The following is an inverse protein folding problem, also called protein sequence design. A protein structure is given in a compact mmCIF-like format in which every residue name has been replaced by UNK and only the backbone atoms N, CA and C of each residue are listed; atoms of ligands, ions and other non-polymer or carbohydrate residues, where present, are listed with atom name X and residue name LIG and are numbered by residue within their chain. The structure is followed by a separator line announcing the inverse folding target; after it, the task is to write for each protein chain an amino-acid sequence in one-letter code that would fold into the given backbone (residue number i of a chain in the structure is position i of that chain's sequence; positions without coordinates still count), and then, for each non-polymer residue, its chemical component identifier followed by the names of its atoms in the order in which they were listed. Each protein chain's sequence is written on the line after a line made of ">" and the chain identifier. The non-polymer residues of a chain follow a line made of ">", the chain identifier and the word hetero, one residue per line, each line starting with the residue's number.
data_IF_072330828459
#
_entry.id   IF_072330828459
#
_cell.length_a   1.000
_cell.length_b   1.000
_cell.length_c   1.000
_cell.angle_alpha   90.00
_cell.angle_beta   90.00
_cell.angle_gamma   90.00
#
_symmetry.space_group_name_H-M   'P 1'
#
loop_
_entity.id
_entity.type
_entity.pdbx_description
1 polymer ?
#
# COMPACT_ATOMS: atom_id res chain seq x y z
N UNK A 1 0.21 26.24 10.14
CA UNK A 1 -0.51 25.17 11.32
C UNK A 1 -1.94 25.87 11.49
N UNK A 2 -2.35 24.63 11.07
CA UNK A 2 -4.27 24.53 11.03
C UNK A 2 -4.94 24.11 12.10
N UNK A 3 -5.05 24.76 13.18
CA UNK A 3 -5.77 24.28 14.41
C UNK A 3 -7.29 23.51 13.97
N UNK A 4 -7.49 21.86 14.26
CA UNK A 4 -8.71 21.57 14.25
C UNK A 4 -9.15 21.10 15.69
N UNK A 5 -10.53 20.83 15.32
CA UNK A 5 -11.09 20.73 16.63
C UNK A 5 -11.16 19.36 17.11
N UNK A 6 -10.61 19.42 18.42
CA UNK A 6 -10.08 18.01 19.63
C UNK A 6 -10.81 16.99 18.93
N UNK A 7 -12.85 16.95 18.57
CA UNK A 7 -12.73 15.75 18.62
C UNK A 7 -12.51 15.00 17.41
N UNK A 8 -12.05 15.96 16.20
CA UNK A 8 -11.96 15.25 15.07
C UNK A 8 -10.51 14.85 15.17
N UNK A 9 -9.20 15.10 15.94
CA UNK A 9 -8.29 14.68 16.10
C UNK A 9 -8.17 13.54 16.55
N UNK A 10 -8.48 13.67 18.31
CA UNK A 10 -8.71 12.25 18.26
C UNK A 10 -9.68 11.01 17.65
N UNK A 11 -10.36 11.44 17.20
CA UNK A 11 -11.21 10.25 15.97
C UNK A 11 -10.67 10.12 14.53
N UNK A 12 -9.62 11.10 13.74
CA UNK A 12 -8.83 10.57 13.13
C UNK A 12 -7.92 9.10 13.57
N UNK A 13 -7.86 9.35 14.54
CA UNK A 13 -6.29 7.94 14.78
C UNK A 13 -7.45 6.54 14.82
N UNK A 14 -8.90 6.66 14.73
CA UNK A 14 -9.41 5.58 14.27
C UNK A 14 -9.94 4.79 15.80
N UNK A 15 -9.06 4.85 17.11
CA UNK A 15 -9.00 4.60 18.04
C UNK A 15 -10.95 5.13 18.77
N UNK A 16 -11.25 6.21 18.62
CA UNK A 16 -12.77 6.36 19.17
C UNK A 16 -13.22 6.96 18.25
N UNK A 17 -14.79 7.05 18.27
CA UNK A 17 -15.72 7.94 17.57
C UNK A 17 -16.16 8.96 17.67
N UNK A 18 -16.25 9.66 17.30
CA UNK A 18 -16.76 11.48 18.01
C UNK A 18 -17.75 11.14 19.15
N UNK A 19 -18.38 10.45 19.25
CA UNK A 19 -19.85 10.02 19.97
C UNK A 19 -18.88 9.42 21.37
N UNK A 20 -18.44 8.63 21.31
CA UNK A 20 -16.95 8.32 22.33
C UNK A 20 -15.99 9.39 22.95
N UNK A 21 -15.47 9.47 22.03
CA UNK A 21 -14.60 11.09 22.59
C UNK A 21 -15.52 12.35 23.65
N UNK A 22 -17.10 12.33 23.13
CA UNK A 22 -18.04 13.58 23.89
C UNK A 22 -18.07 12.99 25.34
N UNK A 23 -18.43 11.53 25.21
CA UNK A 23 -18.35 10.36 26.45
C UNK A 23 -17.42 10.55 27.25
N UNK A 24 -15.53 10.63 26.26
CA UNK A 24 -14.42 10.30 27.47
C UNK A 24 -14.43 11.41 27.39
N UNK A 25 -14.34 13.29 27.38
CA UNK A 25 -14.65 14.12 28.07
C UNK A 25 -15.16 14.51 28.95
N UNK A 26 -16.51 14.10 28.89
CA UNK A 26 -17.49 14.07 30.25
C UNK A 26 -17.33 13.72 31.52
N UNK A 27 -16.42 12.03 31.24
CA UNK A 27 -15.88 11.07 32.07
C UNK A 27 -14.53 12.08 32.58
N UNK A 28 -14.01 13.08 32.04
CA UNK A 28 -12.99 13.49 32.68
C UNK A 28 -11.42 12.57 32.24
N UNK A 29 -12.08 12.18 31.20
CA UNK A 29 -10.82 10.78 30.75
C UNK A 29 -9.98 11.42 29.52
N UNK A 30 -10.14 12.43 28.95
CA UNK A 30 -9.39 13.00 28.16
C UNK A 30 -8.38 14.54 28.95
N UNK A 31 -7.00 14.60 28.61
CA UNK A 31 -6.54 15.61 28.87
C UNK A 31 -5.67 16.40 27.41
N UNK A 32 -5.42 17.52 27.48
CA UNK A 32 -4.96 18.15 26.30
C UNK A 32 -3.80 18.86 27.48
N UNK A 33 -2.82 19.01 26.80
CA UNK A 33 -1.63 20.02 27.44
C UNK A 33 -1.86 20.02 29.22
N UNK A 34 -1.98 18.61 29.72
CA UNK A 34 -1.98 18.32 31.48
C UNK A 34 -3.30 19.06 31.67
N UNK A 35 -4.65 19.69 31.46
CA UNK A 35 -5.55 19.97 31.44
C UNK A 35 -6.77 19.39 31.42
N UNK A 36 -8.16 18.89 31.64
CA UNK A 36 -8.95 18.08 31.51
C UNK A 36 -9.94 18.99 30.80
N UNK A 37 -10.03 17.80 29.30
CA UNK A 37 -11.19 18.54 28.54
C UNK A 37 -12.74 18.82 28.50
N UNK A 38 -13.45 19.43 28.88
CA UNK A 38 -14.66 19.33 29.00
C UNK A 38 -15.53 19.72 27.91
N UNK A 39 -14.45 20.84 26.69
CA UNK A 39 -15.81 21.10 25.29
C UNK A 39 -14.65 20.35 24.23
N UNK A 40 -15.12 18.86 23.60
CA UNK A 40 -14.54 18.65 22.62
C UNK A 40 -14.67 19.46 21.37
N UNK A 41 -15.07 20.58 21.68
CA UNK A 41 -15.22 21.35 20.21
C UNK A 41 -13.64 22.42 20.40
N UNK A 42 -13.34 23.09 21.47
CA UNK A 42 -11.94 23.34 21.15
C UNK A 42 -10.96 22.67 20.55
N UNK A 43 -10.22 23.85 20.00
CA UNK A 43 -9.00 23.26 18.37
C UNK A 43 -7.78 23.44 19.63
N UNK A 44 -7.22 22.40 18.89
CA UNK A 44 -5.78 22.10 19.19
C UNK A 44 -4.49 21.68 18.01
N UNK A 45 -3.48 22.10 17.87
CA UNK A 45 -2.76 21.95 16.79
C UNK A 45 -2.81 19.98 16.75
N UNK A 46 -2.97 19.64 15.99
CA UNK A 46 -2.35 18.33 16.28
C UNK A 46 -0.89 17.64 16.39
N UNK A 47 -0.49 18.60 15.84
CA UNK A 47 1.39 18.13 15.65
C UNK A 47 1.83 18.86 16.90
N UNK A 48 1.56 19.19 17.50
CA UNK A 48 2.01 19.64 19.33
C UNK A 48 1.60 19.25 20.14
N UNK A 49 -0.02 19.18 20.06
CA UNK A 49 -0.36 19.67 21.34
C UNK A 49 -0.29 17.95 21.82
N UNK A 50 -0.04 17.83 23.46
CA UNK A 50 -0.15 16.76 24.23
C UNK A 50 -1.63 15.86 24.74
N UNK A 51 -2.03 15.22 23.74
CA UNK A 51 -3.10 14.34 24.17
C UNK A 51 -3.15 13.15 24.98
N UNK A 52 -3.87 13.05 26.15
CA UNK A 52 -3.93 11.88 27.12
C UNK A 52 -5.72 11.16 26.49
N UNK A 53 -5.57 10.23 26.12
CA UNK A 53 -6.87 9.69 26.50
C UNK A 53 -6.57 8.36 27.43
N UNK A 54 -7.49 8.38 28.67
CA UNK A 54 -6.80 7.27 29.44
C UNK A 54 -5.67 7.39 30.35
N UNK A 55 -5.37 8.46 30.21
CA UNK A 55 -3.57 9.02 30.77
C UNK A 55 -2.83 8.16 29.54
N UNK A 56 -3.24 7.40 28.63
CA UNK A 56 -2.05 6.86 27.59
C UNK A 56 -1.87 8.13 26.39
N UNK A 57 -1.11 8.63 25.68
CA UNK A 57 -0.61 9.42 24.57
C UNK A 57 -1.55 8.76 23.39
N UNK A 58 -2.07 10.29 22.95
CA UNK A 58 -2.32 9.17 21.68
C UNK A 58 -1.62 10.12 20.77
N UNK A 59 -1.26 8.79 19.36
CA UNK A 59 -0.20 9.67 18.61
C UNK A 59 -1.33 9.85 17.70
N UNK A 60 -0.84 10.59 17.25
CA UNK A 60 -1.71 11.29 16.14
C UNK A 60 -0.97 11.17 14.59
N UNK A 61 -1.41 11.32 13.86
CA UNK A 61 -0.65 11.12 12.28
C UNK A 61 -1.43 11.42 11.37
N UNK A 62 -0.83 12.67 10.96
CA UNK A 62 -1.86 13.12 9.71
C UNK A 62 -2.04 12.44 8.15
N UNK A 63 -1.40 11.88 7.89
CA UNK A 63 -1.32 10.74 7.00
C UNK A 63 -0.51 9.51 7.43
N UNK A 64 -0.86 8.23 7.13
CA UNK A 64 -0.89 7.07 7.27
C UNK A 64 -0.28 6.50 6.27
N UNK A 65 1.03 5.98 6.23
CA UNK A 65 1.26 5.23 5.21
C UNK A 65 1.83 3.82 6.21
N UNK A 66 1.36 3.02 5.16
CA UNK A 66 1.14 1.26 5.69
C UNK A 66 1.84 0.24 4.17
N UNK A 67 3.14 -0.05 4.98
CA UNK A 67 3.56 -1.00 4.05
C UNK A 67 3.17 -2.64 4.64
N UNK A 68 2.33 -3.14 3.38
CA UNK A 68 1.31 -4.32 3.85
C UNK A 68 2.01 -5.42 2.45
N UNK A 69 2.51 -6.53 3.44
CA UNK A 69 3.53 -7.55 2.24
C UNK A 69 1.62 -8.30 2.25
N UNK A 70 1.30 -8.08 1.18
CA UNK A 70 0.18 -8.80 0.80
C UNK A 70 0.02 -10.27 0.83
N UNK A 71 -0.89 -11.21 0.90
CA UNK A 71 -1.01 -12.64 0.59
C UNK A 71 -2.12 -12.80 -0.50
N UNK A 72 -1.77 -13.80 -0.95
CA UNK A 72 -2.65 -14.33 -2.30
C UNK A 72 -4.09 -14.38 -1.52
N UNK A 73 -5.34 -14.53 -2.29
CA UNK A 73 -6.80 -14.41 -1.58
C UNK A 73 -7.10 -13.22 -0.97
N UNK A 74 -6.58 -11.94 -1.34
CA UNK A 74 -7.21 -10.74 -0.79
C UNK A 74 -7.19 -9.49 -2.13
N UNK A 75 -8.26 -9.14 -2.07
CA UNK A 75 -8.25 -8.14 -3.03
C UNK A 75 -8.12 -6.71 -3.04
N UNK A 76 -7.30 -5.84 -3.63
CA UNK A 76 -6.74 -4.48 -3.36
C UNK A 76 -8.02 -3.75 -3.26
N UNK A 77 -8.77 -3.62 -2.33
CA UNK A 77 -10.11 -2.74 -2.44
C UNK A 77 -9.93 -2.67 -1.14
N UNK A 78 -10.54 -1.52 -1.20
CA UNK A 78 -11.30 -1.25 0.25
C UNK A 78 -12.70 -2.12 0.47
N UNK A 79 -13.35 -2.46 0.19
CA UNK A 79 -14.63 -3.18 0.13
C UNK A 79 -14.82 -4.02 -1.32
N UNK A 80 -15.69 -5.17 -0.73
CA UNK A 80 -15.61 -6.51 -1.65
C UNK A 80 -17.07 -6.96 -0.89
N UNK A 81 -18.29 -7.31 -1.98
CA UNK A 81 -19.05 -7.90 -1.34
C UNK A 81 -18.88 -9.17 -1.40
N UNK A 82 -17.77 -9.83 -2.05
CA UNK A 82 -17.44 -11.17 -2.84
C UNK A 82 -16.17 -11.77 -2.50
N UNK A 83 -15.70 -11.02 -1.51
CA UNK A 83 -14.55 -11.93 -0.55
C UNK A 83 -13.68 -10.67 0.14
N UNK A 84 -12.74 -11.04 1.14
CA UNK A 84 -11.53 -10.78 1.82
C UNK A 84 -10.93 -9.78 1.15
N UNK A 85 -10.76 -8.21 1.77
CA UNK A 85 -10.00 -7.51 1.16
C UNK A 85 -8.92 -7.39 1.72
N UNK A 86 -7.72 -6.00 1.22
CA UNK A 86 -6.10 -6.10 1.86
C UNK A 86 -6.37 -5.17 3.27
N UNK A 87 -7.38 -4.49 3.76
CA UNK A 87 -8.20 -4.03 4.66
C UNK A 87 -8.67 -4.93 6.15
N UNK A 88 -9.02 -6.06 5.52
CA UNK A 88 -9.42 -6.92 6.47
C UNK A 88 -8.14 -7.48 7.47
N UNK A 89 -7.10 -7.40 6.38
CA UNK A 89 -5.52 -7.56 7.29
C UNK A 89 -5.39 -6.68 8.30
N UNK A 90 -6.21 -5.42 8.51
CA UNK A 90 -5.70 -4.27 9.51
C UNK A 90 -6.75 -4.31 10.55
N UNK A 91 -6.03 -3.83 11.76
CA UNK A 91 -6.91 -3.35 13.18
C UNK A 91 -8.04 -2.48 12.36
N UNK A 92 -9.03 -2.93 13.90
CA UNK A 92 -9.75 -1.80 13.54
C UNK A 92 -9.81 -0.58 13.13
N UNK A 93 -8.49 -0.28 14.11
CA UNK A 93 -8.25 1.18 14.46
C UNK A 93 -7.73 1.76 12.37
N UNK A 94 -7.03 0.88 12.19
CA UNK A 94 -6.59 1.59 10.85
C UNK A 94 -7.14 1.64 10.17
N UNK A 95 -8.37 0.56 9.89
CA UNK A 95 -9.70 0.46 8.89
C UNK A 95 -10.22 1.57 9.06
N UNK A 96 -10.52 2.32 9.99
CA UNK A 96 -11.58 3.76 10.75
C UNK A 96 -10.60 4.58 10.11
N UNK A 97 -9.35 4.72 10.15
CA UNK A 97 -8.95 5.73 9.25
C UNK A 97 -9.13 6.13 7.62
N UNK A 98 -9.58 5.47 6.99
CA UNK A 98 -10.16 5.57 5.81
C UNK A 98 -8.84 5.53 4.51
N UNK A 99 -8.12 4.24 5.20
CA UNK A 99 -6.83 4.36 4.38
C UNK A 99 -7.50 3.37 3.13
N UNK A 100 -6.79 3.31 2.05
CA UNK A 100 -7.18 2.90 0.40
C UNK A 100 -5.21 2.27 0.20
N UNK A 101 -5.73 1.31 -0.71
CA UNK A 101 -4.55 0.48 -1.66
C UNK A 101 -3.95 1.35 -2.60
N UNK A 102 -2.42 1.48 -2.72
CA UNK A 102 -1.99 2.49 -3.65
C UNK A 102 -1.55 1.76 -5.05
N UNK A 103 -2.18 1.80 -5.39
CA UNK A 103 -2.93 0.53 -6.49
C UNK A 103 -3.06 -0.65 -6.76
N UNK A 104 -3.14 -1.49 -7.63
CA UNK A 104 -3.79 -3.04 -7.15
C UNK A 104 -2.83 -3.96 -7.34
N UNK A 105 -2.65 -4.86 -6.97
CA UNK A 105 -2.02 -6.38 -6.63
C UNK A 105 -3.02 -7.55 -7.07
N UNK A 106 -3.06 -8.26 -8.41
CA UNK A 106 -4.28 -9.20 -8.32
C UNK A 106 -4.22 -10.14 -7.19
N UNK A 107 -5.73 -10.62 -6.83
CA UNK A 107 -5.92 -11.39 -5.68
C UNK A 107 -5.02 -12.61 -5.39
N UNK A 108 -4.29 -13.48 -6.65
CA UNK A 108 -3.07 -14.21 -6.52
C UNK A 108 -1.74 -13.94 -6.12
N UNK A 109 -1.90 -12.38 -6.56
CA UNK A 109 -0.07 -11.74 -6.57
C UNK A 109 -0.21 -11.59 -5.07
N UNK A 110 1.19 -11.76 -4.70
CA UNK A 110 1.79 -11.33 -3.50
C UNK A 110 2.61 -10.32 -3.12
N UNK A 111 3.26 -9.52 -2.08
CA UNK A 111 3.87 -8.59 -1.65
C UNK A 111 3.77 -7.34 -1.53
N UNK A 112 4.67 -6.61 -1.57
CA UNK A 112 4.35 -5.15 -1.35
C UNK A 112 3.13 -4.56 -1.94
N UNK A 113 2.32 -3.81 -0.83
CA UNK A 113 1.22 -2.80 -1.10
C UNK A 113 1.18 -1.98 -0.39
N UNK A 114 1.01 -0.61 -1.10
CA UNK A 114 1.01 0.24 0.29
C UNK A 114 -0.54 0.56 0.16
N UNK A 115 -0.73 1.13 1.55
CA UNK A 115 -2.20 1.59 2.22
C UNK A 115 -1.86 3.04 2.72
N UNK A 116 -2.97 3.64 2.53
CA UNK A 116 -2.90 5.63 2.99
C UNK A 116 -4.34 5.86 2.99
N UNK A 117 -4.52 7.03 3.49
CA UNK A 117 -5.35 7.77 3.34
C UNK A 117 -4.89 9.13 2.91
N UNK A 118 -3.74 9.44 2.45
CA UNK A 118 -3.26 10.45 1.90
C UNK A 118 -3.49 10.68 0.04
N UNK A 119 -4.69 11.01 -0.60
CA UNK A 119 -5.00 10.56 -1.81
C UNK A 119 -4.40 11.47 -2.91
N UNK A 120 -3.71 12.50 -2.32
CA UNK A 120 -3.17 13.50 -3.74
C UNK A 120 -1.75 12.40 -3.70
N UNK A 121 -0.42 12.46 -2.62
CA UNK A 121 0.79 11.57 -2.78
C UNK A 121 0.22 10.01 -3.78
N UNK A 122 -0.93 9.68 -3.56
CA UNK A 122 -1.33 8.14 -4.18
C UNK A 122 -1.68 8.72 -5.53
N UNK A 123 -2.41 9.51 -5.73
CA UNK A 123 -2.08 9.45 -7.03
C UNK A 123 -1.44 10.11 -7.89
N UNK A 124 -0.41 10.87 -7.26
CA UNK A 124 0.74 11.05 -8.32
C UNK A 124 1.65 9.93 -8.55
N UNK A 125 2.20 9.08 -7.78
CA UNK A 125 2.52 7.66 -7.49
C UNK A 125 2.41 6.55 -8.46
N UNK A 126 0.80 6.63 -8.59
CA UNK A 126 -0.09 6.22 -9.66
C UNK A 126 0.22 6.84 -10.92
N UNK A 127 0.04 8.21 -10.83
CA UNK A 127 0.17 8.89 -12.44
C UNK A 127 1.51 8.25 -13.71
N UNK A 128 0.44 8.26 -14.12
CA UNK A 128 1.82 7.23 -15.82
C UNK A 128 2.86 8.65 -15.71
N UNK A 129 2.67 9.22 -16.02
CA UNK A 129 3.68 10.22 -16.32
C UNK A 129 5.03 9.97 -15.12
N UNK A 130 4.79 9.68 -14.42
CA UNK A 130 5.97 9.64 -13.14
C UNK A 130 6.74 8.20 -13.36
N UNK A 131 6.16 7.31 -14.43
CA UNK A 131 6.56 6.17 -14.34
C UNK A 131 7.54 5.05 -13.03
N UNK A 132 7.00 5.12 -12.35
CA UNK A 132 7.58 4.52 -10.76
C UNK A 132 7.91 2.98 -11.26
N UNK A 133 8.97 2.17 -11.15
CA UNK A 133 9.53 1.52 -11.35
C UNK A 133 8.58 0.67 -10.10
N UNK A 134 7.94 -0.99 -10.74
CA UNK A 134 7.74 -2.16 -9.81
C UNK A 134 8.86 -3.39 -10.18
N UNK A 135 9.14 -3.81 -9.15
CA UNK A 135 9.65 -5.15 -9.63
C UNK A 135 9.12 -5.99 -9.42
N UNK A 136 9.30 -7.28 -9.88
CA UNK A 136 8.32 -8.34 -9.46
C UNK A 136 9.52 -9.42 -9.35
N UNK A 137 9.25 -10.54 -8.21
CA UNK A 137 9.91 -12.12 -8.94
C UNK A 137 8.64 -13.00 -8.92
N UNK A 138 9.07 -13.15 -10.42
CA UNK A 138 8.16 -14.36 -10.98
C UNK A 138 8.44 -15.92 -11.55
N UNK A 139 7.69 -16.36 -10.64
CA UNK A 139 7.79 -18.26 -11.39
C UNK A 139 7.25 -18.34 -12.85
N UNK A 140 7.46 -18.88 -13.66
CA UNK A 140 7.03 -19.38 -15.14
C UNK A 140 6.84 -21.28 -15.00
N UNK A 141 6.06 -21.96 -15.88
CA UNK A 141 6.29 -23.27 -16.51
C UNK A 141 7.03 -22.80 -17.72
N UNK A 142 8.36 -23.77 -17.28
CA UNK A 142 8.81 -23.38 -18.94
C UNK A 142 10.30 -22.61 -19.03
N UNK A 143 11.40 -22.78 -19.76
CA UNK A 143 12.47 -22.30 -19.90
C UNK A 143 12.31 -20.77 -20.47
N UNK A 144 12.56 -19.88 -19.58
CA UNK A 144 13.32 -18.15 -20.31
C UNK A 144 14.21 -18.42 -20.73
N UNK A 145 14.27 -17.72 -21.87
CA UNK A 145 15.59 -17.40 -22.83
C UNK A 145 15.64 -15.88 -23.04
N UNK A 146 16.77 -15.44 -24.05
CA UNK A 146 17.10 -14.08 -23.98
C UNK A 146 16.05 -13.57 -25.35
N UNK A 147 15.46 -14.53 -25.96
CA UNK A 147 14.44 -13.80 -26.76
C UNK A 147 13.33 -13.22 -26.09
N UNK A 148 13.36 -14.59 -24.85
CA UNK A 148 12.08 -13.69 -24.14
C UNK A 148 12.91 -12.32 -23.11
N UNK A 149 13.48 -11.77 -22.75
CA UNK A 149 14.64 -10.59 -22.50
C UNK A 149 14.10 -9.54 -23.74
N UNK A 150 14.56 -9.86 -25.04
CA UNK A 150 14.49 -8.73 -26.30
C UNK A 150 12.99 -8.48 -26.37
N UNK A 151 12.20 -9.40 -26.43
CA UNK A 151 10.99 -9.37 -26.34
C UNK A 151 9.74 -8.27 -25.46
N UNK A 152 10.36 -8.55 -24.23
CA UNK A 152 10.26 -7.54 -23.11
C UNK A 152 10.97 -6.20 -23.15
N UNK A 153 11.90 -6.19 -23.25
CA UNK A 153 12.59 -4.80 -23.53
C UNK A 153 12.30 -3.74 -25.07
N UNK A 154 11.25 -4.18 -25.89
CA UNK A 154 11.17 -4.03 -27.08
C UNK A 154 9.76 -3.32 -26.54
N UNK A 155 8.76 -3.98 -25.73
CA UNK A 155 7.20 -4.01 -25.48
C UNK A 155 7.11 -4.99 -26.67
N UNK A 156 5.39 -5.23 -25.93
CA UNK A 156 4.76 -6.48 -26.50
C UNK A 156 3.65 -5.93 -26.89
N UNK A 157 2.77 -6.05 -28.17
CA UNK A 157 1.28 -6.09 -28.33
C UNK A 157 0.84 -7.06 -28.27
N UNK A 158 -0.50 -7.27 -26.96
CA UNK A 158 -1.00 -8.88 -26.74
C UNK A 158 -1.52 -9.01 -27.29
N UNK A 159 -2.86 -10.32 -27.79
CA UNK A 159 -3.25 -10.77 -28.70
C UNK A 159 -4.61 -10.03 -28.54
N UNK A 160 -5.08 -9.35 -27.33
CA UNK A 160 -6.12 -8.45 -27.38
C UNK A 160 -6.13 -7.11 -28.31
N UNK A 161 -4.87 -7.05 -28.63
CA UNK A 161 -4.60 -5.51 -28.98
C UNK A 161 -3.71 -4.59 -28.46
N UNK A 162 -3.69 -5.25 -27.11
CA UNK A 162 -3.11 -4.02 -25.87
C UNK A 162 -1.82 -3.98 -25.97
N UNK A 163 -0.82 -2.84 -26.28
CA UNK A 163 0.51 -2.44 -26.24
C UNK A 163 0.74 -2.04 -24.56
N UNK A 164 1.88 -3.28 -24.16
CA UNK A 164 2.25 -2.96 -23.24
C UNK A 164 3.68 -1.94 -23.63
N UNK A 165 4.42 -1.38 -22.72
CA UNK A 165 5.50 -0.54 -22.91
C UNK A 165 6.80 -1.78 -22.25
N UNK A 166 7.66 -1.02 -23.14
CA UNK A 166 9.46 -1.89 -22.74
C UNK A 166 9.39 -2.19 -21.11
N UNK A 167 9.82 -2.98 -20.66
CA UNK A 167 9.74 -3.32 -19.50
C UNK A 167 10.97 -4.59 -19.39
N UNK A 168 11.85 -4.52 -18.34
CA UNK A 168 12.84 -5.46 -17.88
C UNK A 168 12.68 -6.84 -17.45
N UNK A 169 13.34 -8.11 -18.00
CA UNK A 169 13.27 -9.26 -17.90
C UNK A 169 14.70 -9.61 -17.42
N UNK A 170 14.55 -9.90 -16.39
CA UNK A 170 16.11 -10.82 -15.48
C UNK A 170 15.51 -11.95 -15.30
N UNK A 171 17.03 -13.32 -15.92
CA UNK A 171 16.27 -14.60 -15.53
C UNK A 171 17.20 -14.92 -14.41
N UNK A 172 16.70 -15.00 -13.46
CA UNK A 172 17.52 -15.59 -12.14
C UNK A 172 18.04 -16.97 -12.57
N UNK A 173 17.07 -17.98 -13.11
CA UNK A 173 17.18 -18.88 -13.18
C UNK A 173 16.26 -19.78 -14.02
N UNK A 174 16.95 -20.75 -15.22
CA UNK A 174 16.22 -21.34 -16.55
C UNK A 174 16.09 -22.87 -16.51
N UNK A 175 14.86 -22.69 -16.43
CA UNK A 175 14.70 -24.54 -16.69
C UNK A 175 13.12 -24.90 -16.89
N UNK A 176 12.66 -26.14 -16.81
CA UNK A 176 11.10 -26.73 -16.59
C UNK A 176 10.37 -25.31 -15.71
N UNK A 177 10.94 -25.31 -14.91
CA UNK A 177 10.59 -23.78 -14.06
C UNK A 177 11.56 -22.62 -14.16
N UNK A 178 11.24 -21.38 -14.08
CA UNK A 178 12.27 -20.55 -14.43
C UNK A 178 11.70 -19.29 -13.14
N UNK A 179 12.94 -18.85 -12.65
CA UNK A 179 12.57 -17.78 -12.14
C UNK A 179 12.97 -16.37 -13.07
N UNK A 180 12.75 -15.31 -12.52
CA UNK A 180 12.97 -14.22 -13.02
C UNK A 180 12.80 -12.38 -12.42
N UNK A 181 13.12 -12.05 -12.31
CA UNK A 181 12.93 -10.35 -11.88
C UNK A 181 11.91 -9.51 -13.21
N UNK A 182 11.08 -9.25 -12.98
CA UNK A 182 10.51 -8.22 -13.83
C UNK A 182 9.80 -6.70 -13.51
N UNK A 183 10.77 -6.10 -14.07
CA UNK A 183 10.50 -4.55 -14.09
C UNK A 183 9.69 -4.24 -14.67
N UNK A 184 8.48 -3.45 -14.71
CA UNK A 184 7.67 -2.74 -15.19
C UNK A 184 7.26 -0.99 -15.06
N UNK A 185 6.70 -0.53 -15.59
CA UNK A 185 6.69 1.49 -15.19
C UNK A 185 5.04 1.40 -15.89
N UNK A 186 4.49 0.61 -16.11
CA UNK A 186 3.00 0.69 -15.88
C UNK A 186 2.06 -0.28 -15.14
N UNK A 187 0.64 -0.81 -15.11
CA UNK A 187 0.25 -1.51 -14.41
C UNK A 187 -1.21 -2.02 -14.64
N UNK A 188 -1.14 -2.71 -16.51
CA UNK A 188 -2.52 -3.27 -17.26
C UNK A 188 -2.53 -4.13 -16.17
N UNK A 189 -4.21 -4.19 -16.79
CA UNK A 189 -4.41 -5.72 -16.23
C UNK A 189 -4.17 -7.27 -16.35
N UNK A 190 -3.17 -7.56 -15.41
CA UNK A 190 -2.48 -9.05 -15.57
C UNK A 190 -1.27 -8.66 -16.51
N UNK A 191 -0.56 -8.05 -16.81
CA UNK A 191 -0.09 -7.96 -17.74
C UNK A 191 1.11 -8.78 -17.25
N UNK A 192 2.05 -8.36 -16.66
CA UNK A 192 3.23 -9.39 -16.34
C UNK A 192 2.26 -10.96 -16.79
N UNK A 193 1.64 -11.32 -16.66
CA UNK A 193 0.72 -13.08 -16.44
C UNK A 193 0.81 -13.24 -18.02
N UNK A 194 0.34 -12.23 -19.06
CA UNK A 194 -0.38 -12.03 -20.27
C UNK A 194 1.14 -11.98 -21.20
N UNK A 195 2.07 -11.08 -20.49
CA UNK A 195 3.48 -11.25 -21.53
C UNK A 195 4.08 -12.43 -21.44
N UNK A 196 3.95 -13.24 -20.59
CA UNK A 196 4.77 -14.48 -20.13
C UNK A 196 3.90 -15.48 -20.96
N UNK A 197 2.67 -15.57 -21.04
CA UNK A 197 1.53 -16.23 -21.17
C UNK A 197 1.64 -16.42 -22.80
N UNK A 198 1.36 -14.96 -23.63
CA UNK A 198 1.90 -15.05 -24.67
C UNK A 198 3.47 -15.54 -25.28
N UNK A 199 4.26 -15.67 -24.45
CA UNK A 199 5.59 -16.30 -24.82
C UNK A 199 5.38 -18.03 -24.47
N UNK A 200 4.46 -18.23 -24.36
CA UNK A 200 4.18 -19.85 -24.07
C UNK A 200 4.96 -20.38 -22.83
N UNK A 201 5.29 -19.24 -21.51
CA UNK A 201 5.91 -19.35 -20.25
C UNK A 201 4.54 -18.92 -19.27
N UNK A 202 3.72 -19.71 -18.83
CA UNK A 202 2.56 -19.20 -17.92
C UNK A 202 3.32 -19.08 -16.73
N UNK A 203 2.76 -17.63 -15.96
CA UNK A 203 3.36 -17.79 -14.69
C UNK A 203 2.45 -18.38 -13.60
N UNK A 204 3.26 -19.00 -12.77
CA UNK A 204 3.13 -19.76 -11.34
C UNK A 204 2.78 -19.17 -10.01
N UNK A 205 3.99 -18.20 -9.70
CA UNK A 205 3.74 -17.77 -8.95
C UNK A 205 4.72 -16.01 -9.10
N UNK A 206 3.98 -15.33 -8.49
CA UNK A 206 4.01 -13.49 -8.74
C UNK A 206 4.06 -12.88 -7.22
N UNK A 207 4.89 -11.91 -6.99
CA UNK A 207 5.34 -11.16 -5.65
C UNK A 207 6.06 -9.62 -6.07
N UNK A 208 5.43 -8.85 -5.53
CA UNK A 208 6.16 -7.58 -5.92
C UNK A 208 6.99 -7.18 -4.75
N UNK A 209 8.38 -7.15 -5.15
CA UNK A 209 9.36 -6.97 -4.48
C UNK A 209 9.15 -5.34 -4.35
N UNK A 210 9.14 -4.53 -5.25
CA UNK A 210 9.78 -3.44 -4.97
C UNK A 210 8.50 -2.70 -6.00
N UNK A 211 8.67 -0.95 -5.43
CA UNK A 211 7.72 -0.04 -6.08
C UNK A 211 8.41 1.62 -6.03
N UNK A 212 9.01 1.91 -6.86
CA UNK A 212 9.61 3.01 -6.52
C UNK A 212 11.25 3.06 -6.36
N UNK A 213 11.08 3.54 -4.97
CA UNK A 213 12.46 3.20 -3.84
C UNK A 213 12.08 2.61 -2.49
N UNK A 214 10.52 2.01 -2.44
CA UNK A 214 10.48 1.01 -1.83
C UNK A 214 10.51 -0.33 -2.27
N UNK A 215 11.47 -0.94 -1.05
CA UNK A 215 11.54 -2.48 -1.45
C UNK A 215 10.22 -2.85 0.01
N UNK A 216 10.15 -4.10 -0.13
CA UNK A 216 9.30 -4.85 0.46
C UNK A 216 10.15 -5.40 1.77
N UNK A 217 9.78 -5.23 3.06
CA UNK A 217 10.57 -4.95 4.03
C UNK A 217 10.65 -7.11 3.89
N UNK A 218 12.01 -7.38 4.26
CA UNK A 218 12.03 -8.61 4.37
C UNK A 218 11.46 -9.61 5.75
N UNK A 219 11.00 -8.67 6.59
CA UNK A 219 10.64 -9.46 8.14
C UNK A 219 9.42 -9.23 8.20
N UNK A 220 8.35 -8.34 7.06
CA UNK A 220 7.18 -8.80 6.80
C UNK A 220 6.55 -10.59 6.61
N UNK A 221 6.09 -10.72 7.08
CA UNK A 221 5.52 -12.42 6.97
C UNK A 221 4.09 -11.77 5.83
N UNK A 222 3.90 -13.06 4.83
CA UNK A 222 2.42 -13.06 4.05
C UNK A 222 1.31 -12.03 4.86
N UNK A 223 0.39 -11.39 4.82
CA UNK A 223 -0.42 -10.91 5.77
C UNK A 223 -0.05 -9.63 7.16
N UNK A 224 1.35 -9.53 7.02
CA UNK A 224 1.93 -8.58 8.22
C UNK A 224 1.98 -7.12 7.51
N UNK A 225 1.62 -6.33 8.38
CA UNK A 225 2.43 -4.90 7.63
C UNK A 225 2.53 -3.84 8.82
N UNK A 226 3.80 -3.02 8.20
CA UNK A 226 4.09 -1.86 9.48
C UNK A 226 3.80 -0.20 8.73
N UNK A 227 3.90 0.50 9.94
CA UNK A 227 3.49 2.01 8.98
C UNK A 227 5.34 2.55 8.29
N UNK A 228 5.58 3.07 7.38
CA UNK A 228 6.48 3.73 6.75
C UNK A 228 7.08 4.42 7.68
N UNK A 229 8.65 4.49 7.39
CA UNK A 229 9.61 5.21 8.41
C UNK A 229 9.47 7.00 7.66
N UNK A 230 9.66 8.24 8.55
CA UNK A 230 9.97 9.30 8.21
C UNK A 230 10.69 9.21 6.72
N UNK A 231 11.44 8.78 6.40
CA UNK A 231 12.41 8.68 5.36
C UNK A 231 11.69 8.04 3.83
N UNK A 232 11.44 6.95 4.54
CA UNK A 232 10.41 5.82 3.27
C UNK A 232 9.32 6.88 2.28
N UNK A 233 8.64 7.49 3.55
CA UNK A 233 7.29 8.55 3.45
C UNK A 233 8.44 9.69 2.44
N UNK A 234 9.37 10.53 3.13
CA UNK A 234 9.97 11.37 2.37
C UNK A 234 10.77 11.07 0.76
N UNK A 235 11.35 9.52 0.55
CA UNK A 235 11.10 9.19 -0.68
C UNK A 235 10.24 8.86 -1.51
N UNK A 236 9.06 9.06 -0.91
CA UNK A 236 7.62 8.74 -1.84
C UNK A 236 7.74 10.29 -2.85
N UNK A 237 7.62 11.32 -1.93
CA UNK A 237 7.57 12.27 -2.21
C UNK A 237 8.82 13.26 -3.59
N UNK A 238 9.72 12.34 -3.72
CA UNK A 238 10.99 12.53 -4.79
C UNK A 238 11.00 11.71 -5.64
N UNK A 239 9.72 11.20 -5.85
CA UNK A 239 10.07 10.30 -7.44
C UNK A 239 8.73 11.14 -8.35
#
# INVERSE_FOLDING_TARGET
>A
MELQRLDKIIASTGRFSRREVKLLARQGRILLDGRPVRDTAEKADPETAEILVDGEPLIYRRRTWVMLHKPAGYLSATEDGRGPTVLDLLPPELRRQGLFPVGRLDKDTEGLLLLTNDGALAHDLLAPRHHVDKVYYARTAGCLTEEDCKAFAEGMTLADGLRCLPAGLEILSAGEESEALVTLREGKFHQIKRMLAQRGKPVTYLKRLQMGNLTLDPQLEPGEFRFLTEEEQGSLEKN
#
